data_IF_417150051317
#
_entry.id   IF_417150051317
#
_cell.length_a   1.000
_cell.length_b   1.000
_cell.length_c   1.000
_cell.angle_alpha   90.00
_cell.angle_beta   90.00
_cell.angle_gamma   90.00
#
_symmetry.space_group_name_H-M   'P 1'
#
loop_
_entity.id
_entity.type
_entity.pdbx_description
1 polymer ?
#
# COMPACT_ATOMS: atom_id res chain seq x y z
N UNK A 1 5.07 43.21 -2.73
CA UNK A 1 5.46 42.45 -3.79
C UNK A 1 5.18 41.12 -3.72
N UNK A 2 3.92 40.20 -3.96
CA UNK A 2 3.91 38.89 -3.71
C UNK A 2 5.10 38.37 -4.88
N UNK A 3 5.92 37.65 -4.27
CA UNK A 3 6.66 36.82 -5.34
C UNK A 3 6.27 35.85 -5.76
N UNK A 4 7.11 35.74 -7.58
CA UNK A 4 6.33 34.86 -8.16
C UNK A 4 7.46 34.06 -8.46
N UNK A 5 7.12 33.02 -9.06
CA UNK A 5 7.91 32.22 -9.75
C UNK A 5 7.09 31.19 -11.29
N UNK A 6 7.78 30.53 -12.31
CA UNK A 6 7.49 30.24 -13.74
C UNK A 6 7.48 28.40 -13.00
N UNK A 7 6.31 27.71 -13.06
CA UNK A 7 6.61 26.33 -12.78
C UNK A 7 7.62 25.34 -14.43
N UNK A 8 8.46 24.59 -14.07
CA UNK A 8 9.03 24.87 -15.15
C UNK A 8 8.70 23.77 -16.11
N UNK A 9 7.69 22.83 -15.79
CA UNK A 9 7.09 21.90 -16.78
C UNK A 9 5.59 22.61 -17.73
N UNK A 10 5.09 23.33 -17.10
CA UNK A 10 3.69 24.04 -17.40
C UNK A 10 3.95 25.22 -17.60
N UNK A 11 5.20 26.19 -17.33
CA UNK A 11 5.01 27.34 -17.34
C UNK A 11 3.92 28.57 -16.41
N UNK A 12 3.32 27.47 -15.62
CA UNK A 12 2.30 28.54 -14.98
C UNK A 12 2.82 29.61 -13.81
N UNK A 13 2.49 30.65 -13.38
CA UNK A 13 2.86 31.58 -12.58
C UNK A 13 2.40 30.71 -11.15
N UNK A 14 3.37 30.77 -10.20
CA UNK A 14 3.56 30.16 -9.05
C UNK A 14 3.85 31.71 -8.21
N UNK A 15 2.56 31.11 -7.16
CA UNK A 15 2.83 32.20 -6.13
C UNK A 15 3.13 31.62 -4.80
N UNK A 16 4.38 32.69 -4.27
CA UNK A 16 4.69 32.22 -2.91
C UNK A 16 3.24 32.00 -1.90
N UNK A 17 3.03 30.87 -0.99
CA UNK A 17 1.58 30.47 -0.02
C UNK A 17 1.88 30.02 0.69
N UNK A 18 1.03 29.35 1.75
CA UNK A 18 0.93 28.34 2.25
C UNK A 18 -0.49 27.84 2.16
N UNK A 19 -0.54 26.38 2.17
CA UNK A 19 -1.65 25.23 2.01
C UNK A 19 -1.80 24.63 3.13
N UNK A 20 -2.58 24.15 3.38
CA UNK A 20 -3.17 22.98 4.46
C UNK A 20 -3.22 21.67 3.66
N UNK A 21 -2.07 20.49 4.00
CA UNK A 21 -1.83 19.12 2.69
C UNK A 21 -2.62 18.45 4.10
N UNK A 22 -3.47 16.92 3.83
CA UNK A 22 -3.64 16.18 4.86
C UNK A 22 -2.75 15.12 4.56
N UNK A 23 -1.72 14.92 5.64
CA UNK A 23 -1.35 13.74 5.65
C UNK A 23 -1.85 12.05 5.93
N UNK A 24 -1.93 10.91 5.64
CA UNK A 24 -2.71 9.97 6.02
C UNK A 24 -1.64 8.47 6.24
N UNK A 25 -2.01 8.11 7.43
CA UNK A 25 -1.42 6.85 7.88
C UNK A 25 -2.68 5.68 8.12
N UNK A 26 -3.01 4.66 7.06
CA UNK A 26 -3.62 3.75 7.62
C UNK A 26 -5.40 4.37 7.92
N UNK A 27 -5.85 4.43 9.09
CA UNK A 27 -6.82 5.22 9.55
C UNK A 27 -6.37 6.00 10.04
N UNK A 28 -5.70 7.08 10.46
CA UNK A 28 -5.13 8.01 11.11
C UNK A 28 -4.80 9.31 9.92
N UNK A 29 -5.09 10.08 10.16
CA UNK A 29 -4.62 11.96 9.92
C UNK A 29 -4.19 12.64 10.35
N UNK A 30 -3.56 13.57 9.94
CA UNK A 30 -2.94 15.05 10.58
C UNK A 30 -3.31 16.10 9.48
N UNK A 31 -3.64 17.60 9.44
CA UNK A 31 -3.08 18.93 8.83
C UNK A 31 -2.41 19.26 8.91
N UNK A 32 -1.50 19.48 7.88
CA UNK A 32 -0.55 20.29 8.31
C UNK A 32 0.06 21.72 6.95
N UNK A 33 -0.34 22.51 7.84
CA UNK A 33 0.56 23.79 6.74
C UNK A 33 1.80 23.93 6.04
N UNK A 34 1.44 23.90 4.98
CA UNK A 34 3.05 23.37 4.01
C UNK A 34 3.24 24.85 3.45
N UNK A 35 4.17 25.68 3.07
CA UNK A 35 4.33 26.81 2.65
C UNK A 35 5.09 26.09 0.87
N UNK A 36 4.90 26.97 -0.05
CA UNK A 36 5.05 26.42 -1.05
C UNK A 36 4.95 27.49 -2.63
N UNK A 37 5.23 27.53 -3.56
CA UNK A 37 4.94 27.81 -4.54
C UNK A 37 3.83 27.25 -5.54
N UNK A 38 2.49 27.90 -5.44
CA UNK A 38 1.36 27.49 -5.17
C UNK A 38 0.77 27.71 -6.89
N UNK A 39 0.27 27.33 -8.09
CA UNK A 39 -0.66 28.08 -8.74
C UNK A 39 -1.98 28.37 -8.64
N UNK A 40 -2.26 29.29 -9.20
CA UNK A 40 -4.08 29.32 -8.87
C UNK A 40 -4.84 28.46 -9.35
N UNK A 41 -4.59 27.36 -9.79
CA UNK A 41 -5.65 26.27 -9.78
C UNK A 41 -5.00 25.40 -8.97
N UNK A 42 -5.53 23.60 -9.38
CA UNK A 42 -4.96 22.72 -8.35
C UNK A 42 -3.51 21.97 -8.61
N UNK A 43 -3.54 22.68 -9.98
CA UNK A 43 -1.93 22.62 -10.49
C UNK A 43 -0.74 21.73 -9.31
N UNK A 44 0.35 21.45 -9.91
CA UNK A 44 1.39 20.84 -9.17
C UNK A 44 2.30 22.22 -8.48
N UNK A 45 2.55 22.17 -6.96
CA UNK A 45 3.05 23.02 -6.83
C UNK A 45 4.79 22.56 -6.06
N UNK A 46 5.39 23.94 -5.46
CA UNK A 46 6.83 23.63 -6.12
C UNK A 46 7.48 23.94 -4.67
N UNK A 47 7.68 22.81 -3.66
CA UNK A 47 8.75 23.10 -2.42
C UNK A 47 9.84 22.61 -2.12
N UNK A 48 10.88 23.39 -1.30
CA UNK A 48 12.10 22.88 -0.97
C UNK A 48 11.97 21.79 -0.26
N UNK A 49 12.83 20.93 0.57
CA UNK A 49 13.07 20.29 1.72
C UNK A 49 13.24 20.82 3.00
N UNK A 50 13.10 22.03 3.17
CA UNK A 50 12.90 22.87 4.39
C UNK A 50 11.35 23.06 4.67
N UNK A 51 10.11 22.95 3.91
CA UNK A 51 9.42 23.28 3.76
C UNK A 51 8.33 21.82 4.36
N UNK A 52 8.45 20.87 3.15
CA UNK A 52 8.39 19.48 3.42
C UNK A 52 8.87 18.98 4.94
N UNK A 53 9.75 19.53 5.81
CA UNK A 53 10.16 18.99 6.95
C UNK A 53 8.76 18.88 7.97
N UNK A 54 8.00 19.31 8.03
CA UNK A 54 6.60 19.77 8.71
C UNK A 54 5.61 18.61 8.74
N UNK A 55 5.39 17.92 6.91
CA UNK A 55 5.07 16.92 6.24
C UNK A 55 6.01 15.85 6.84
N UNK A 56 6.71 15.68 6.55
CA UNK A 56 7.87 14.69 6.91
C UNK A 56 7.82 14.10 7.72
N UNK A 57 7.88 14.95 8.92
CA UNK A 57 7.71 14.55 10.63
C UNK A 57 6.73 14.08 10.90
N UNK A 58 4.97 14.96 10.12
CA UNK A 58 3.82 14.16 10.33
C UNK A 58 3.43 13.28 10.32
N UNK A 59 3.88 12.26 8.61
CA UNK A 59 3.92 11.19 8.36
C UNK A 59 4.49 10.04 9.16
N UNK A 60 5.67 10.73 9.48
CA UNK A 60 6.69 9.35 10.36
C UNK A 60 6.01 9.26 11.65
N UNK A 61 5.54 10.63 12.30
CA UNK A 61 4.74 9.92 13.85
C UNK A 61 3.35 9.30 13.54
N UNK A 62 2.44 9.64 12.31
CA UNK A 62 1.48 9.38 12.01
C UNK A 62 1.48 7.32 11.83
N UNK A 63 2.82 7.47 11.09
CA UNK A 63 3.41 6.00 10.88
C UNK A 63 3.45 5.10 12.26
N UNK A 64 4.64 5.44 13.11
CA UNK A 64 4.84 5.34 14.21
C UNK A 64 3.60 5.04 15.35
N UNK A 65 2.72 5.60 15.56
CA UNK A 65 1.38 6.10 16.17
C UNK A 65 0.72 4.49 15.30
N UNK A 66 0.14 4.65 14.21
CA UNK A 66 -0.60 3.31 13.60
C UNK A 66 0.25 2.16 13.56
N UNK A 67 1.48 1.93 13.48
CA UNK A 67 2.19 1.03 13.91
C UNK A 67 2.16 0.74 15.38
N UNK A 68 1.87 1.22 16.16
CA UNK A 68 1.34 1.10 17.59
C UNK A 68 0.00 0.36 17.60
N UNK A 69 -1.01 1.12 16.91
CA UNK A 69 -2.15 0.85 16.68
C UNK A 69 -2.81 -0.66 16.24
N UNK A 70 -1.64 -0.93 15.34
CA UNK A 70 -1.93 -2.33 14.34
C UNK A 70 -1.52 -3.13 15.64
N UNK A 71 -0.51 -3.23 16.34
CA UNK A 71 -0.24 -3.76 17.42
C UNK A 71 -0.78 -4.29 18.54
N UNK A 72 -1.73 -2.97 18.87
CA UNK A 72 -2.44 -3.12 20.07
C UNK A 72 -3.90 -4.05 19.76
N UNK A 73 -4.57 -3.53 18.35
CA UNK A 73 -5.92 -4.67 17.89
C UNK A 73 -5.34 -5.65 18.05
N UNK A 74 -3.78 -6.11 17.56
CA UNK A 74 -3.88 -7.71 17.30
C UNK A 74 -3.60 -8.20 18.59
N UNK A 75 -2.86 -7.52 19.93
CA UNK A 75 -2.76 -8.18 20.70
C UNK A 75 -4.19 -8.15 21.91
N UNK A 76 -4.99 -7.53 21.57
CA UNK A 76 -6.23 -7.50 21.79
C UNK A 76 -7.14 -8.29 21.49
N UNK A 77 -7.11 -8.99 20.34
CA UNK A 77 -7.54 -10.02 19.53
C UNK A 77 -6.90 -11.32 20.00
N UNK A 78 -6.24 -11.11 20.95
CA UNK A 78 -5.06 -12.88 21.29
C UNK A 78 -4.45 -13.16 20.40
N UNK A 79 -4.17 -12.87 18.96
CA UNK A 79 -3.45 -13.06 18.08
C UNK A 79 -1.50 -13.04 17.85
N UNK A 80 -1.33 -13.91 17.60
CA UNK A 80 0.35 -13.94 17.11
C UNK A 80 0.54 -13.27 15.81
N UNK A 81 2.09 -12.63 15.42
CA UNK A 81 1.80 -11.95 14.08
C UNK A 81 1.38 -12.60 13.05
N UNK A 82 1.72 -13.69 12.86
CA UNK A 82 1.59 -15.27 11.86
C UNK A 82 0.06 -15.59 11.83
N UNK A 83 -0.33 -15.62 12.97
CA UNK A 83 -2.13 -15.51 12.75
C UNK A 83 -2.95 -14.63 12.00
N UNK A 84 -2.14 -12.96 12.66
CA UNK A 84 -3.31 -12.01 12.23
C UNK A 84 -2.65 -11.80 10.83
N UNK A 85 -1.12 -12.35 10.43
CA UNK A 85 -1.00 -12.41 8.80
C UNK A 85 -1.47 -12.97 7.88
N UNK A 86 -2.46 -14.33 8.52
CA UNK A 86 -3.08 -15.37 7.40
C UNK A 86 -4.55 -15.03 7.75
N UNK A 87 -5.03 -14.74 9.18
CA UNK A 87 -6.39 -14.33 8.93
C UNK A 87 -6.77 -12.89 8.42
N UNK A 88 -6.26 -12.20 9.15
CA UNK A 88 -6.57 -10.46 8.36
C UNK A 88 -5.83 -10.64 7.01
N UNK A 89 -4.89 -10.94 6.97
CA UNK A 89 -4.39 -10.62 5.03
C UNK A 89 -3.08 -10.18 5.51
N UNK A 90 -1.98 -10.58 4.32
CA UNK A 90 -0.69 -9.87 3.94
C UNK A 90 0.23 -10.69 4.18
N UNK A 91 0.05 -11.89 4.60
CA UNK A 91 0.70 -13.21 4.37
C UNK A 91 1.28 -13.16 6.09
N UNK A 92 2.30 -14.48 6.21
CA UNK A 92 2.98 -15.04 7.58
C UNK A 92 3.31 -13.27 8.35
N UNK A 93 4.26 -13.13 7.68
CA UNK A 93 5.37 -11.83 7.55
C UNK A 93 4.87 -10.54 7.56
N UNK A 94 3.16 -9.63 7.52
CA UNK A 94 2.71 -8.83 7.18
C UNK A 94 2.68 -8.09 8.79
N UNK A 95 2.39 -8.61 9.90
CA UNK A 95 2.14 -7.76 11.04
C UNK A 95 3.83 -7.68 11.52
N UNK A 96 4.72 -8.68 11.36
CA UNK A 96 6.00 -7.74 11.47
C UNK A 96 6.15 -6.26 10.88
N UNK A 97 6.00 -6.16 9.73
CA UNK A 97 6.00 -5.05 9.02
C UNK A 97 5.09 -4.07 9.35
N UNK A 98 3.80 -4.47 9.13
CA UNK A 98 3.23 -2.92 9.98
C UNK A 98 3.54 -2.42 11.69
N UNK A 99 3.88 -3.77 12.20
CA UNK A 99 4.29 -3.33 13.55
C UNK A 99 5.56 -2.96 13.31
N UNK A 100 6.05 -2.67 13.24
CA UNK A 100 7.74 -2.45 12.91
C UNK A 100 7.71 -0.78 11.89
N UNK A 101 6.45 -0.85 11.34
CA UNK A 101 5.90 0.88 10.39
C UNK A 101 6.66 0.36 9.22
N UNK A 102 7.58 -0.70 9.36
CA UNK A 102 8.57 -0.73 7.76
C UNK A 102 7.39 -0.81 6.17
N UNK A 103 6.58 -1.17 6.15
CA UNK A 103 5.82 -1.42 5.40
C UNK A 103 3.94 -0.93 5.60
N UNK A 104 3.23 0.00 5.31
CA UNK A 104 2.03 -0.03 5.70
C UNK A 104 0.74 -0.97 5.25
N UNK A 105 -0.17 -1.18 6.41
CA UNK A 105 -0.68 -2.01 5.91
C UNK A 105 -1.38 -1.87 4.45
N UNK A 106 -2.13 -2.50 3.66
CA UNK A 106 -3.25 -2.30 2.37
C UNK A 106 -4.33 -1.68 3.02
N UNK A 107 -4.84 -0.78 2.38
CA UNK A 107 -6.37 -0.49 2.10
C UNK A 107 -7.58 -1.29 3.02
N UNK A 108 -7.60 -2.72 2.39
CA UNK A 108 -8.37 -3.70 2.52
C UNK A 108 -7.90 -3.90 4.06
N UNK A 109 -6.63 -4.19 4.68
CA UNK A 109 -6.13 -4.64 5.66
C UNK A 109 -6.73 -3.43 6.85
N UNK A 110 -6.07 -2.46 6.73
CA UNK A 110 -6.44 -1.21 7.59
C UNK A 110 -8.12 -1.09 7.83
N UNK A 111 -9.12 -1.51 7.02
CA UNK A 111 -10.44 -1.37 7.43
C UNK A 111 -10.42 -2.99 8.04
N UNK A 112 -10.14 -4.08 7.54
CA UNK A 112 -10.34 -5.57 8.91
C UNK A 112 -9.58 -5.09 10.36
N UNK A 113 -8.65 -4.23 10.11
CA UNK A 113 -7.96 -3.93 11.27
C UNK A 113 -8.91 -3.39 12.26
N UNK A 114 -9.43 -2.19 11.78
CA UNK A 114 -10.65 -0.97 12.27
C UNK A 114 -11.78 -1.81 12.98
N UNK A 115 -12.08 -2.28 11.54
CA UNK A 115 -13.42 -3.62 12.26
C UNK A 115 -13.21 -4.10 13.50
N UNK A 116 -12.09 -5.39 13.27
CA UNK A 116 -11.84 -6.38 14.81
C UNK A 116 -11.64 -5.25 15.61
N UNK A 117 -10.92 -4.20 15.91
CA UNK A 117 -10.85 -3.70 17.29
C UNK A 117 -12.47 -3.16 17.86
N UNK A 118 -13.17 -2.93 16.68
CA UNK A 118 -14.89 -2.52 17.21
C UNK A 118 -15.58 -3.82 17.40
N UNK A 119 -15.16 -4.63 16.53
CA UNK A 119 -16.12 -5.54 16.59
C UNK A 119 -15.10 -7.17 16.68
N UNK A 120 -14.29 -7.48 17.94
CA UNK A 120 -13.63 -8.51 18.06
C UNK A 120 -14.31 -10.19 18.03
N UNK A 121 -15.06 -9.77 17.50
CA UNK A 121 -16.60 -11.36 17.27
C UNK A 121 -16.26 -11.55 15.97
N UNK A 122 -15.54 -10.51 15.18
CA UNK A 122 -16.14 -10.88 13.74
C UNK A 122 -14.58 -12.04 13.75
N UNK A 123 -13.61 -11.86 14.44
CA UNK A 123 -12.75 -12.78 13.82
C UNK A 123 -12.97 -13.99 13.63
N UNK A 124 -14.14 -14.64 14.71
CA UNK A 124 -14.34 -16.02 14.02
C UNK A 124 -15.39 -16.16 12.56
N UNK A 125 -15.83 -14.96 12.35
CA UNK A 125 -16.20 -14.97 10.99
C UNK A 125 -15.27 -15.53 9.86
N UNK A 126 -13.92 -14.37 10.19
CA UNK A 126 -12.77 -14.35 9.30
C UNK A 126 -11.91 -15.74 9.07
N UNK A 127 -11.79 -16.32 10.75
CA UNK A 127 -11.19 -18.03 11.01
C UNK A 127 -11.80 -18.87 9.48
N UNK A 128 -13.94 -18.42 10.06
CA UNK A 128 -14.18 -19.55 9.26
C UNK A 128 -14.49 -18.96 7.29
N UNK A 129 -14.34 -18.37 7.42
CA UNK A 129 -13.96 -17.81 5.65
C UNK A 129 -12.23 -18.30 5.15
N UNK A 130 -11.66 -18.24 6.23
CA UNK A 130 -9.92 -18.54 5.55
C UNK A 130 -9.92 -20.02 5.59
N UNK A 131 -10.57 -20.56 6.56
CA UNK A 131 -10.67 -22.11 6.64
C UNK A 131 -11.20 -22.98 5.05
N UNK A 132 -12.32 -22.52 4.64
CA UNK A 132 -13.39 -22.73 3.91
C UNK A 132 -12.25 -22.33 2.25
N UNK A 133 -11.65 -21.10 1.93
CA UNK A 133 -10.58 -21.13 1.06
C UNK A 133 -9.27 -21.86 1.01
N UNK A 134 -8.93 -22.60 2.31
CA UNK A 134 -8.30 -23.41 2.31
C UNK A 134 -8.27 -24.83 1.88
N UNK A 135 -10.00 -25.48 1.85
CA UNK A 135 -10.25 -26.59 1.50
C UNK A 135 -10.38 -26.71 -0.11
N UNK A 136 -10.81 -25.23 -0.83
CA UNK A 136 -10.80 -25.63 -2.20
C UNK A 136 -10.04 -25.88 -2.49
N UNK A 137 -8.55 -25.14 -2.10
CA UNK A 137 -7.22 -25.66 -2.90
C UNK A 137 -7.10 -26.73 -2.84
N UNK A 138 -7.54 -27.53 -2.12
CA UNK A 138 -7.25 -29.01 -2.12
C UNK A 138 -8.27 -29.77 -2.93
N UNK A 139 -9.48 -29.32 -3.48
CA UNK A 139 -10.05 -30.18 -4.60
C UNK A 139 -9.83 -29.62 -5.90
N UNK A 140 -9.19 -29.22 -6.60
CA UNK A 140 -8.79 -28.70 -7.64
C UNK A 140 -7.52 -29.82 -7.96
N UNK A 141 -7.82 -30.36 -9.15
CA UNK A 141 -6.95 -31.87 -9.35
C UNK A 141 -5.42 -30.45 -9.87
N UNK A 142 -4.63 -30.82 -9.86
CA UNK A 142 -3.36 -30.33 -11.03
C UNK A 142 -3.53 -31.20 -11.65
N UNK A 143 -4.14 -30.31 -12.96
CA UNK A 143 -4.03 -30.57 -14.18
C UNK A 143 -2.41 -31.38 -14.35
N UNK A 144 -1.22 -31.89 -15.00
CA UNK A 144 -0.43 -32.04 -14.98
C UNK A 144 0.71 -30.90 -16.53
N UNK A 145 0.70 -30.25 -16.24
CA UNK A 145 1.48 -29.49 -17.61
C UNK A 145 2.43 -30.60 -18.17
N UNK A 146 2.10 -31.19 -19.76
CA UNK A 146 3.06 -32.45 -20.16
C UNK A 146 3.94 -31.73 -20.48
N UNK A 147 4.93 -32.34 -20.34
CA UNK A 147 6.21 -32.34 -21.10
C UNK A 147 5.80 -33.00 -22.53
N UNK A 148 6.39 -31.84 -23.23
CA UNK A 148 6.31 -32.68 -24.68
C UNK A 148 7.80 -32.28 -24.69
N UNK A 149 8.20 -33.58 -24.91
CA UNK A 149 10.38 -34.15 -25.06
C UNK A 149 9.53 -34.04 -27.05
N UNK A 150 11.29 -33.56 -27.53
CA UNK A 150 11.43 -33.33 -28.68
C UNK A 150 11.38 -34.44 -29.81
N UNK A 151 11.08 -34.52 -31.16
CA UNK A 151 12.36 -34.38 -32.28
C UNK A 151 12.03 -34.39 -33.42
N UNK A 152 13.05 -34.08 -34.23
CA UNK A 152 13.29 -34.53 -35.39
C UNK A 152 12.75 -33.98 -36.76
N UNK A 153 13.59 -33.25 -37.60
CA UNK A 153 14.04 -33.09 -39.04
C UNK A 153 13.27 -33.24 -40.21
N UNK A 154 14.30 -32.14 -40.85
CA UNK A 154 13.72 -32.34 -42.17
C UNK A 154 12.53 -31.82 -43.30
N UNK A 155 12.53 -30.48 -44.34
CA UNK A 155 13.71 -30.68 -45.37
C UNK A 155 13.43 -29.26 -45.92
N UNK A 156 14.59 -28.46 -46.54
CA UNK A 156 15.35 -27.75 -47.34
C UNK A 156 14.75 -28.09 -48.39
N UNK A 157 14.56 -27.66 -49.36
CA UNK A 157 14.25 -27.12 -50.69
C UNK A 157 14.03 -26.19 -51.28
N UNK A 158 14.64 -25.45 -52.67
CA UNK A 158 15.21 -24.70 -53.40
C UNK A 158 15.31 -23.49 -53.62
N UNK A 159 16.07 -22.66 -53.86
CA UNK A 159 16.09 -21.59 -55.10
C UNK A 159 15.68 -21.14 -56.19
N UNK A 160 14.68 -20.51 -56.67
CA UNK A 160 14.65 -20.04 -57.78
C UNK A 160 14.84 -18.49 -58.70
N UNK A 161 15.56 -18.24 -59.73
CA UNK A 161 15.51 -16.51 -59.56
C UNK A 161 14.77 -16.25 -60.54
N UNK A 162 14.20 -15.02 -60.24
CA UNK A 162 14.59 -14.06 -62.02
C UNK A 162 14.28 -12.81 -61.34
#
# INVERSE_FOLDING_TARGET
>A
MTQTRIHPETGQVLRRDARVQTVSVGSMSREVEVPGWYPEDDGDSIHSGAELQALDRAYLELRAAYAARVKAVRKKLGLTQEEAGRIIGGGRRAFQKYESGTTPPSEAAVGLIEILDRHPEELETLRHLRRLSSRDSIRQPSTPVGKKGASAKGVRSPAVAA
#
